data_IF_343645678045
#
_entry.id   IF_343645678045
#
_cell.length_a   1.000
_cell.length_b   1.000
_cell.length_c   1.000
_cell.angle_alpha   90.00
_cell.angle_beta   90.00
_cell.angle_gamma   90.00
#
_symmetry.space_group_name_H-M   'P 1'
#
loop_
_entity.id
_entity.type
_entity.pdbx_description
1 polymer ?
#
# COMPACT_ATOMS: atom_id res chain seq x y z
N UNK A 1 -21.18 46.41 -25.97
CA UNK A 1 -21.45 44.68 -25.83
C UNK A 1 -20.28 43.70 -26.46
N UNK A 2 -19.32 43.80 -27.17
CA UNK A 2 -18.04 43.25 -27.51
C UNK A 2 -16.93 43.43 -26.20
N UNK A 3 -16.66 44.45 -25.90
CA UNK A 3 -16.32 44.41 -24.56
C UNK A 3 -16.21 43.32 -23.20
N UNK A 4 -17.45 43.40 -22.92
CA UNK A 4 -18.37 42.38 -21.96
C UNK A 4 -17.87 40.95 -22.44
N UNK A 5 -18.07 40.46 -23.70
CA UNK A 5 -17.87 39.43 -24.06
C UNK A 5 -16.35 39.29 -24.06
N UNK A 6 -15.57 39.97 -24.54
CA UNK A 6 -14.43 39.62 -24.33
C UNK A 6 -13.10 39.64 -23.18
N UNK A 7 -14.17 40.22 -22.27
CA UNK A 7 -14.16 40.22 -20.85
C UNK A 7 -14.52 38.68 -20.39
N UNK A 8 -15.06 38.54 -20.60
CA UNK A 8 -15.75 36.52 -20.38
C UNK A 8 -14.69 35.77 -20.67
N UNK A 9 -14.32 36.08 -21.94
CA UNK A 9 -13.35 35.10 -22.92
C UNK A 9 -12.09 34.92 -21.92
N UNK A 10 -12.22 36.39 -21.49
CA UNK A 10 -10.82 36.53 -21.19
C UNK A 10 -10.53 35.49 -19.79
N UNK A 11 -11.86 35.57 -19.13
CA UNK A 11 -11.97 35.33 -17.65
C UNK A 11 -11.83 33.61 -17.71
N UNK A 12 -12.77 33.10 -18.69
CA UNK A 12 -12.72 32.05 -18.35
C UNK A 12 -11.84 31.34 -19.25
N UNK A 13 -10.52 31.83 -20.42
CA UNK A 13 -9.30 31.54 -20.58
C UNK A 13 -8.39 31.26 -19.12
N UNK A 14 -8.02 32.04 -18.37
CA UNK A 14 -7.85 32.34 -17.34
C UNK A 14 -8.03 31.14 -16.36
N UNK A 15 -9.17 31.28 -15.99
CA UNK A 15 -10.25 30.08 -15.41
C UNK A 15 -9.58 28.56 -15.47
N UNK A 16 -9.29 28.34 -17.09
CA UNK A 16 -9.00 26.57 -17.28
C UNK A 16 -7.81 26.41 -17.36
N UNK A 17 -6.54 28.04 -17.73
CA UNK A 17 -5.37 27.91 -17.83
C UNK A 17 -4.98 27.95 -16.27
N UNK A 18 -5.38 28.20 -14.87
CA UNK A 18 -5.26 27.72 -13.55
C UNK A 18 -6.06 26.49 -12.51
N UNK A 19 -6.91 26.00 -13.73
CA UNK A 19 -7.57 24.62 -13.28
C UNK A 19 -6.19 23.87 -13.99
N UNK A 20 -5.93 23.95 -15.52
CA UNK A 20 -4.99 22.86 -15.55
C UNK A 20 -3.53 23.13 -14.85
N UNK A 21 -2.96 24.28 -14.90
CA UNK A 21 -1.98 24.90 -13.54
C UNK A 21 -1.83 23.73 -12.62
N UNK A 22 -2.84 23.82 -12.14
CA UNK A 22 -3.54 23.12 -10.62
C UNK A 22 -3.37 21.95 -10.51
N UNK A 23 -3.90 21.28 -11.98
CA UNK A 23 -3.66 19.80 -12.16
C UNK A 23 -2.54 19.10 -12.61
N UNK A 24 -1.57 19.69 -13.08
CA UNK A 24 -0.20 19.30 -13.56
C UNK A 24 0.16 19.91 -12.08
N UNK A 25 0.15 21.05 -11.36
CA UNK A 25 1.14 20.42 -9.86
C UNK A 25 1.24 19.51 -9.45
N UNK A 26 -0.39 19.18 -9.09
CA UNK A 26 -0.49 17.97 -8.23
C UNK A 26 -0.51 16.54 -8.68
N UNK A 27 -0.52 16.52 -10.10
CA UNK A 27 -0.59 15.41 -10.52
C UNK A 27 1.06 15.63 -10.09
N UNK A 28 2.13 16.22 -10.67
CA UNK A 28 3.22 16.22 -10.41
C UNK A 28 3.64 15.97 -8.80
N UNK A 29 3.23 16.67 -7.82
CA UNK A 29 3.42 16.61 -6.33
C UNK A 29 2.87 14.92 -5.96
N UNK A 30 2.65 14.53 -6.16
CA UNK A 30 1.97 12.96 -5.93
C UNK A 30 2.23 12.16 -7.02
N UNK A 31 3.43 12.58 -8.19
CA UNK A 31 4.11 11.41 -8.59
C UNK A 31 4.99 11.12 -7.84
N UNK A 32 5.62 9.20 -7.72
CA UNK A 32 6.45 9.15 -6.81
C UNK A 32 7.62 9.15 -7.79
N UNK A 33 8.81 9.45 -7.39
CA UNK A 33 10.19 9.36 -7.64
C UNK A 33 10.35 8.30 -8.55
N UNK A 34 11.03 8.28 -9.56
CA UNK A 34 11.58 6.77 -10.60
C UNK A 34 11.65 5.65 -9.59
N UNK A 35 11.72 4.35 -10.08
CA UNK A 35 12.18 3.45 -9.54
C UNK A 35 13.45 3.49 -9.59
N UNK A 36 14.39 2.92 -8.49
CA UNK A 36 16.11 3.41 -8.71
C UNK A 36 16.21 1.80 -8.24
N UNK A 37 14.94 0.81 -7.46
CA UNK A 37 15.73 -0.56 -7.08
C UNK A 37 16.06 -1.20 -7.89
N UNK A 38 17.28 -2.07 -8.14
CA UNK A 38 17.85 -3.30 -9.01
C UNK A 38 17.20 -4.60 -8.14
N UNK A 39 16.67 -5.31 -8.48
CA UNK A 39 16.81 -6.62 -8.22
C UNK A 39 16.75 -7.69 -8.82
N UNK A 40 17.53 -8.62 -8.70
CA UNK A 40 18.20 -10.11 -9.27
C UNK A 40 17.17 -10.91 -8.70
N UNK A 41 17.31 -11.73 -8.85
CA UNK A 41 17.39 -13.49 -8.92
C UNK A 41 15.36 -13.43 -8.26
N UNK A 42 14.59 -14.21 -8.21
CA UNK A 42 13.80 -14.33 -7.74
C UNK A 42 13.94 -15.04 -6.34
N UNK A 43 12.70 -14.49 -5.29
CA UNK A 43 13.22 -14.61 -3.80
C UNK A 43 13.00 -16.18 -3.39
N UNK A 44 12.38 -16.67 -4.20
CA UNK A 44 11.57 -17.78 -3.43
C UNK A 44 10.33 -17.48 -2.85
N UNK A 45 10.35 -18.70 -1.90
CA UNK A 45 9.12 -18.00 -1.11
C UNK A 45 9.72 -18.09 0.81
N UNK A 46 9.20 -16.10 0.90
CA UNK A 46 9.90 -16.04 2.19
C UNK A 46 9.15 -15.89 3.10
N UNK A 47 9.11 -16.53 4.20
CA UNK A 47 8.60 -16.61 5.41
C UNK A 47 7.78 -15.21 5.52
N UNK A 48 6.58 -14.67 6.01
CA UNK A 48 6.81 -13.70 6.83
C UNK A 48 6.28 -13.23 8.17
N UNK A 49 6.61 -12.85 9.28
CA UNK A 49 5.99 -12.13 10.44
C UNK A 49 5.02 -11.38 10.64
N UNK A 50 3.86 -11.57 11.44
CA UNK A 50 3.15 -10.82 11.51
C UNK A 50 3.45 -9.96 13.19
N UNK A 51 3.20 -8.95 13.08
CA UNK A 51 3.75 -8.05 14.12
C UNK A 51 2.51 -7.79 14.97
N UNK A 52 2.13 -8.09 16.21
CA UNK A 52 0.74 -7.92 16.53
C UNK A 52 -0.11 -8.96 16.65
N UNK A 53 -0.70 -9.13 18.14
CA UNK A 53 -2.20 -10.42 17.69
C UNK A 53 -3.45 -10.41 16.73
N UNK A 54 -3.52 -8.89 16.24
CA UNK A 54 -4.60 -8.55 15.03
C UNK A 54 -4.20 -8.44 14.19
N UNK A 55 -2.65 -9.42 13.62
CA UNK A 55 -1.70 -8.73 12.42
C UNK A 55 -1.87 -7.70 12.08
N UNK A 56 -1.38 -7.05 12.67
CA UNK A 56 -1.23 -5.30 12.49
C UNK A 56 -0.43 -5.21 11.33
N UNK A 57 0.72 -5.69 11.45
CA UNK A 57 1.75 -5.04 10.32
C UNK A 57 2.37 -6.64 10.01
N UNK A 58 2.59 -6.77 8.75
CA UNK A 58 3.83 -7.52 7.76
C UNK A 58 5.48 -7.40 8.05
N UNK A 59 6.38 -8.08 8.48
CA UNK A 59 7.04 -7.81 8.41
C UNK A 59 7.90 -9.12 7.30
N UNK A 60 9.28 -8.67 7.10
CA UNK A 60 9.75 -9.87 6.13
C UNK A 60 11.29 -9.17 6.25
N UNK A 61 11.45 -10.55 6.77
CA UNK A 61 13.14 -11.21 6.57
C UNK A 61 14.16 -10.22 5.69
N UNK A 62 15.28 -9.42 6.50
CA UNK A 62 16.20 -8.73 5.45
C UNK A 62 17.49 -9.16 6.09
N UNK A 63 18.61 -9.52 5.37
CA UNK A 63 19.89 -9.83 5.53
C UNK A 63 21.17 -8.88 4.77
N UNK A 64 21.91 -8.76 5.03
CA UNK A 64 23.21 -7.89 4.68
C UNK A 64 24.44 -9.06 4.52
N UNK A 65 25.21 -8.54 2.97
CA UNK A 65 26.47 -9.79 3.39
C UNK A 65 27.06 -9.43 4.63
N UNK A 66 27.41 -10.69 5.06
CA UNK A 66 28.76 -10.18 6.29
C UNK A 66 28.10 -10.04 7.48
N UNK A 67 27.30 -10.00 7.19
CA UNK A 67 26.36 -9.98 8.60
C UNK A 67 24.97 -10.87 9.16
N UNK A 68 25.07 -11.58 10.06
CA UNK A 68 24.28 -12.61 10.51
C UNK A 68 23.33 -12.23 11.28
N UNK A 69 22.93 -10.89 11.37
CA UNK A 69 21.77 -10.50 12.22
C UNK A 69 20.45 -10.65 11.26
N UNK A 70 19.41 -10.94 11.44
CA UNK A 70 18.37 -10.86 10.52
C UNK A 70 17.82 -9.36 11.49
N UNK A 71 17.35 -8.46 10.18
CA UNK A 71 16.57 -7.46 10.11
C UNK A 71 15.29 -7.79 9.38
N UNK A 72 14.47 -6.44 9.15
CA UNK A 72 12.79 -6.37 9.30
C UNK A 72 13.00 -5.36 8.70
N UNK A 73 11.86 -5.60 7.06
CA UNK A 73 11.39 -4.25 7.19
C UNK A 73 9.59 -4.42 6.85
N UNK A 74 8.78 -3.60 7.29
CA UNK A 74 7.82 -3.62 7.31
C UNK A 74 6.85 -3.65 5.57
N UNK A 75 6.16 -4.73 5.24
CA UNK A 75 5.73 -4.99 4.01
C UNK A 75 4.57 -3.99 3.60
N UNK A 76 4.91 -2.45 2.99
CA UNK A 76 3.35 -2.09 2.82
C UNK A 76 3.49 -1.13 1.35
N UNK A 77 2.17 -1.63 0.98
CA UNK A 77 1.77 -1.06 -0.43
C UNK A 77 1.44 -0.10 -0.45
N UNK A 78 0.81 0.78 0.58
CA UNK A 78 0.27 2.60 0.75
C UNK A 78 2.05 3.14 0.27
N UNK A 79 2.88 2.56 0.95
CA UNK A 79 3.74 3.79 0.64
C UNK A 79 4.02 3.16 -0.84
N UNK A 80 4.69 4.53 -1.75
CA UNK A 80 4.96 4.62 -2.68
C UNK A 80 6.36 3.97 -3.56
N UNK A 81 7.62 3.95 -2.04
CA UNK A 81 8.73 3.57 -2.34
C UNK A 81 9.40 2.84 -0.85
N UNK A 82 10.43 1.89 -0.58
CA UNK A 82 11.25 1.51 -0.05
C UNK A 82 11.76 2.60 0.79
N UNK A 83 11.59 2.56 1.95
CA UNK A 83 12.27 3.34 2.97
C UNK A 83 13.13 3.02 4.02
N UNK A 84 14.42 3.43 4.55
CA UNK A 84 14.89 3.15 5.94
C UNK A 84 14.85 4.32 6.70
N UNK A 85 14.72 3.64 8.52
CA UNK A 85 14.43 4.36 9.46
C UNK A 85 15.51 5.27 9.89
N UNK A 86 16.03 6.45 9.63
CA UNK A 86 17.09 6.57 10.74
C UNK A 86 17.58 6.35 11.80
N UNK A 87 17.39 6.16 12.65
CA UNK A 87 17.47 5.84 13.73
C UNK A 87 17.94 4.40 14.19
N UNK A 88 17.05 3.21 13.08
CA UNK A 88 17.32 2.08 13.25
C UNK A 88 18.46 1.45 12.61
N UNK A 89 18.87 2.30 11.09
CA UNK A 89 20.11 1.77 10.54
C UNK A 89 21.43 2.64 11.18
N UNK A 90 21.39 3.16 12.48
CA UNK A 90 22.75 3.85 12.84
C UNK A 90 23.77 3.14 12.70
N UNK A 91 23.58 2.15 13.05
CA UNK A 91 24.83 1.06 13.67
C UNK A 91 24.75 -0.30 12.17
N UNK A 92 24.08 -0.25 11.18
CA UNK A 92 24.26 -1.10 9.85
C UNK A 92 25.22 -0.20 8.79
N UNK A 93 26.30 -1.31 9.26
CA UNK A 93 27.79 -0.50 8.26
C UNK A 93 27.42 -0.71 7.11
N UNK A 94 26.61 -1.82 6.59
CA UNK A 94 26.93 -2.13 5.03
C UNK A 94 25.31 -0.92 4.47
N UNK A 95 25.11 -0.51 5.32
CA UNK A 95 24.08 1.17 5.25
C UNK A 95 24.84 2.45 4.72
N UNK A 96 25.19 2.54 3.59
CA UNK A 96 25.58 4.66 3.67
C UNK A 96 24.80 5.40 3.23
N UNK A 97 24.88 6.33 4.60
CA UNK A 97 23.49 6.82 4.53
C UNK A 97 24.56 8.68 3.93
N UNK A 98 23.66 9.24 3.12
CA UNK A 98 24.21 10.54 2.20
C UNK A 98 23.26 11.48 2.53
N UNK A 99 23.07 12.27 3.31
CA UNK A 99 21.68 13.15 3.63
C UNK A 99 20.40 12.45 4.08
N UNK A 100 19.00 12.71 2.75
CA UNK A 100 18.06 11.94 2.70
C UNK A 100 17.88 10.65 2.46
N UNK A 101 19.15 10.27 1.90
CA UNK A 101 19.08 8.60 0.65
C UNK A 101 19.99 8.01 1.30
N UNK A 102 20.18 6.50 1.30
CA UNK A 102 20.97 5.93 1.59
C UNK A 102 21.42 5.05 0.20
N UNK A 103 22.41 4.15 0.31
CA UNK A 103 23.09 3.35 -0.55
C UNK A 103 22.92 1.93 0.32
N UNK A 104 22.73 0.87 0.07
CA UNK A 104 22.81 -0.42 0.23
C UNK A 104 22.61 -1.37 -0.50
N UNK A 105 22.69 -2.58 -0.57
CA UNK A 105 22.52 -4.01 -1.10
C UNK A 105 22.21 -4.96 -0.17
N UNK A 106 20.95 -5.67 0.26
CA UNK A 106 20.42 -7.12 1.02
C UNK A 106 19.84 -7.47 0.00
N UNK A 107 19.34 -8.79 1.21
CA UNK A 107 19.02 -9.58 0.74
C UNK A 107 17.02 -10.09 1.27
N UNK A 108 16.63 -10.58 0.28
CA UNK A 108 15.23 -11.02 0.74
C UNK A 108 14.90 -12.38 0.18
N UNK A 109 15.60 -13.45 1.21
CA UNK A 109 15.37 -14.87 0.23
C UNK A 109 16.75 -15.02 -0.53
N UNK A 110 16.44 -15.08 -1.69
CA UNK A 110 17.46 -15.08 -2.53
C UNK A 110 17.72 -14.10 -3.71
N UNK A 111 16.78 -13.34 -3.43
CA UNK A 111 16.46 -11.67 -4.06
C UNK A 111 18.12 -11.01 -3.77
N UNK A 112 18.71 -10.21 -4.20
CA UNK A 112 19.45 -9.57 -4.22
C UNK A 112 18.78 -8.19 -4.67
N UNK A 113 18.64 -7.24 -3.81
CA UNK A 113 17.94 -5.55 -3.80
C UNK A 113 19.49 -5.19 -3.75
N UNK A 114 19.56 -3.83 -4.46
CA UNK A 114 20.34 -2.81 -4.62
C UNK A 114 19.65 -1.42 -5.03
N UNK A 115 20.17 -0.16 -4.33
CA UNK A 115 19.63 0.74 -5.31
C UNK A 115 20.70 2.19 -4.21
N UNK A 116 21.14 3.24 -4.69
CA UNK A 116 22.31 3.95 -4.09
C UNK A 116 21.12 5.26 -3.87
N UNK A 117 19.81 5.32 -3.64
CA UNK A 117 18.63 6.69 -3.62
C UNK A 117 17.20 5.59 -2.47
N UNK A 118 18.14 4.78 -1.94
CA UNK A 118 16.51 4.39 -0.91
C UNK A 118 16.46 6.10 0.40
N UNK A 119 15.24 6.07 0.16
CA UNK A 119 14.89 7.20 1.35
C UNK A 119 15.47 6.90 2.54
N UNK A 120 15.47 8.14 3.77
CA UNK A 120 15.57 7.99 4.93
C UNK A 120 14.88 8.84 5.71
N UNK A 121 14.06 7.69 6.48
CA UNK A 121 13.15 8.86 7.45
C UNK A 121 13.60 8.97 8.49
N UNK A 122 13.56 10.17 9.15
CA UNK A 122 13.96 10.55 10.28
C UNK A 122 12.45 9.66 11.16
N UNK A 123 12.64 8.97 11.60
CA UNK A 123 11.77 8.00 12.02
C UNK A 123 12.74 6.64 12.45
N UNK A 124 11.63 5.68 13.70
CA UNK A 124 12.29 4.34 14.18
C UNK A 124 13.06 4.54 15.29
N UNK A 125 12.89 3.73 16.39
CA UNK A 125 13.65 3.77 17.44
C UNK A 125 14.93 2.87 17.53
N UNK A 126 15.97 3.56 18.51
CA UNK A 126 17.48 3.03 18.56
C UNK A 126 16.72 1.77 19.18
N UNK A 127 17.79 0.17 18.60
CA UNK A 127 17.05 -1.14 19.00
C UNK A 127 17.56 -1.51 20.42
N UNK A 128 16.15 -1.74 20.99
CA UNK A 128 16.21 -2.66 22.25
C UNK A 128 15.18 -3.91 22.06
N UNK A 129 14.58 -3.81 20.82
CA UNK A 129 13.90 -4.90 20.40
C UNK A 129 13.86 -6.47 20.00
N UNK A 130 13.91 -7.45 20.42
CA UNK A 130 13.77 -8.51 19.45
C UNK A 130 13.81 -8.97 18.37
N UNK A 131 12.65 -7.87 17.51
CA UNK A 131 12.60 -7.62 16.51
C UNK A 131 13.32 -6.21 15.85
N UNK A 132 14.37 -6.33 15.21
CA UNK A 132 14.85 -5.25 14.37
C UNK A 132 14.20 -4.71 13.13
N UNK A 133 13.01 -3.79 13.14
CA UNK A 133 12.48 -3.16 12.12
C UNK A 133 13.23 -1.82 11.72
N UNK A 134 14.15 -2.03 10.55
CA UNK A 134 14.80 -0.64 9.66
C UNK A 134 14.01 0.18 9.04
N UNK A 135 13.12 -0.61 8.99
CA UNK A 135 12.56 0.74 7.38
C UNK A 135 11.42 0.25 7.14
N UNK A 136 10.86 0.35 5.78
CA UNK A 136 9.23 -0.06 5.03
C UNK A 136 9.92 -0.49 3.54
N UNK A 137 9.69 -1.53 3.27
CA UNK A 137 9.75 -1.72 1.58
C UNK A 137 8.66 -1.67 1.54
N UNK A 138 8.32 -0.71 0.18
CA UNK A 138 7.06 0.20 -0.46
C UNK A 138 6.72 -0.98 -1.59
N UNK A 139 5.51 -0.26 -2.47
CA UNK A 139 5.14 -0.83 -3.72
C UNK A 139 6.29 -0.84 -4.96
N UNK A 140 7.48 -0.03 -5.05
CA UNK A 140 8.76 -0.27 -5.32
C UNK A 140 8.78 -1.51 -6.24
N UNK A 141 8.84 -2.36 -5.03
CA UNK A 141 9.30 -4.21 -5.54
C UNK A 141 8.29 -4.43 -5.79
N UNK A 142 7.59 -3.98 -6.58
CA UNK A 142 5.97 -4.77 -7.51
C UNK A 142 6.20 -4.47 -8.46
N UNK A 143 6.95 -3.04 -8.75
CA UNK A 143 6.65 -2.48 -10.11
C UNK A 143 7.32 -3.06 -11.09
N UNK A 144 6.99 -3.23 -12.46
CA UNK A 144 6.65 -4.02 -13.47
C UNK A 144 7.66 -5.53 -12.91
N UNK A 145 7.07 -6.35 -12.13
CA UNK A 145 6.98 -7.70 -11.30
C UNK A 145 5.89 -8.12 -10.73
N UNK A 146 6.53 -9.99 -11.08
CA UNK A 146 5.24 -10.39 -10.56
C UNK A 146 5.39 -11.49 -9.21
N UNK A 147 4.75 -11.13 -8.44
CA UNK A 147 4.65 -10.93 -6.91
C UNK A 147 3.47 -12.49 -6.48
N UNK A 148 3.45 -13.07 -5.58
CA UNK A 148 2.55 -14.19 -4.67
C UNK A 148 2.81 -13.80 -3.52
N UNK A 149 1.58 -13.09 -2.98
CA UNK A 149 1.58 -12.60 -1.25
C UNK A 149 0.26 -13.72 -1.03
N UNK A 150 0.55 -15.22 -0.44
CA UNK A 150 0.03 -16.44 0.62
C UNK A 150 -0.13 -16.26 1.50
N UNK A 151 -1.31 -15.36 1.81
CA UNK A 151 -2.15 -15.64 3.51
C UNK A 151 -1.95 -16.90 3.71
N UNK A 152 -3.02 -17.72 4.01
CA UNK A 152 -2.76 -19.12 3.94
C UNK A 152 -1.56 -19.72 4.43
N UNK A 153 -0.02 -19.61 4.24
CA UNK A 153 0.71 -20.43 4.10
C UNK A 153 1.96 -19.58 5.03
N UNK A 154 1.36 -18.09 5.14
CA UNK A 154 2.42 -16.68 5.46
C UNK A 154 3.74 -16.74 4.64
N UNK A 155 3.82 -16.55 3.13
CA UNK A 155 5.14 -16.58 2.64
C UNK A 155 4.39 -15.49 1.29
N UNK A 156 5.47 -14.71 1.19
CA UNK A 156 6.00 -13.76 -0.20
C UNK A 156 7.04 -14.49 -1.07
N UNK A 157 6.68 -14.32 -2.32
CA UNK A 157 7.89 -14.67 -3.26
C UNK A 157 7.62 -13.61 -4.65
N UNK A 158 8.32 -12.62 -4.61
CA UNK A 158 8.31 -11.59 -5.94
C UNK A 158 9.86 -11.77 -6.68
N UNK A 159 9.54 -10.97 -7.76
CA UNK A 159 10.14 -11.16 -8.63
C UNK A 159 10.29 -12.40 -9.51
N UNK A 160 9.07 -13.17 -9.95
CA UNK A 160 8.85 -14.35 -10.26
C UNK A 160 8.82 -14.24 -11.95
N UNK A 161 9.61 -15.03 -12.52
CA UNK A 161 9.62 -14.97 -14.02
C UNK A 161 8.67 -15.36 -14.85
N UNK A 162 7.99 -16.61 -14.02
CA UNK A 162 6.42 -17.35 -15.13
C UNK A 162 5.33 -16.71 -13.94
N UNK A 163 3.63 -16.62 -14.34
CA UNK A 163 3.11 -16.81 -13.96
C UNK A 163 2.62 -18.31 -13.17
N UNK A 164 2.14 -18.37 -11.79
CA UNK A 164 2.07 -19.80 -10.79
C UNK A 164 0.53 -20.27 -11.74
N UNK A 165 0.90 -21.40 -12.38
CA UNK A 165 0.00 -22.35 -12.58
C UNK A 165 -1.59 -22.40 -12.03
N UNK A 166 -1.62 -22.35 -10.39
CA UNK A 166 -2.66 -21.72 -9.75
C UNK A 166 -3.45 -20.53 -9.95
N UNK A 167 -2.51 -19.75 -10.87
CA UNK A 167 -3.59 -18.70 -11.34
C UNK A 167 -3.82 -18.20 -12.73
N UNK A 168 -3.12 -19.43 -13.57
CA UNK A 168 -3.56 -19.32 -14.96
C UNK A 168 -4.81 -19.50 -15.56
N UNK A 169 -5.47 -17.93 -16.03
CA UNK A 169 -6.43 -18.25 -16.75
C UNK A 169 -8.03 -17.88 -15.55
N UNK A 170 -7.05 -17.18 -14.21
CA UNK A 170 -7.80 -16.83 -13.01
C UNK A 170 -7.62 -14.97 -12.95
N UNK A 171 -6.99 -14.72 -13.41
CA UNK A 171 -6.33 -13.52 -13.29
C UNK A 171 -7.23 -12.08 -13.62
N UNK A 172 -7.71 -11.33 -13.48
CA UNK A 172 -8.10 -10.39 -13.96
C UNK A 172 -7.43 -9.07 -14.01
N UNK A 173 -8.09 -8.13 -14.38
CA UNK A 173 -7.21 -6.69 -14.93
C UNK A 173 -7.33 -6.01 -13.28
N UNK A 174 -6.23 -4.88 -12.96
CA UNK A 174 -6.41 -3.94 -12.07
C UNK A 174 -4.97 -2.97 -12.59
N UNK A 175 -5.31 -1.20 -11.67
CA UNK A 175 -4.79 -0.53 -12.21
C UNK A 175 -3.27 -0.45 -11.65
N UNK A 176 -2.07 -0.63 -11.53
CA UNK A 176 -0.79 -0.14 -10.82
C UNK A 176 -0.69 1.38 -11.11
N UNK A 177 -1.72 2.35 -10.50
CA UNK A 177 -0.85 3.52 -11.20
C UNK A 177 -0.45 4.67 -9.83
N UNK A 178 0.52 5.37 -9.77
CA UNK A 178 1.52 5.63 -8.97
C UNK A 178 1.74 4.98 -7.76
N UNK A 179 2.29 3.62 -7.96
CA UNK A 179 2.44 2.60 -6.99
C UNK A 179 1.61 2.12 -5.73
N UNK A 180 0.10 2.34 -6.86
CA UNK A 180 -0.83 2.12 -5.84
C UNK A 180 -1.35 1.03 -6.63
N UNK A 181 -2.12 -0.07 -5.92
CA UNK A 181 -2.75 -1.15 -6.62
C UNK A 181 -3.83 -0.80 -6.37
N UNK A 182 -5.06 -0.18 -7.36
CA UNK A 182 -6.44 -0.26 -7.49
C UNK A 182 -6.98 -1.31 -8.23
N UNK A 183 -7.79 -2.34 -7.66
CA UNK A 183 -8.63 -3.21 -7.71
C UNK A 183 -9.92 -2.62 -8.03
N UNK A 184 -11.02 -3.05 -9.00
CA UNK A 184 -12.63 -3.20 -9.36
C UNK A 184 -12.87 -3.99 -8.65
N UNK A 185 -14.07 -4.15 -7.83
CA UNK A 185 -14.93 -4.88 -7.10
C UNK A 185 -16.16 -4.80 -7.42
N UNK A 186 -17.32 -5.71 -6.92
CA UNK A 186 -18.57 -5.39 -6.96
C UNK A 186 -18.81 -5.39 -5.79
N UNK A 187 -19.07 -4.08 -5.18
CA UNK A 187 -20.16 -4.29 -3.55
C UNK A 187 -21.77 -4.06 -3.53
N UNK A 188 -22.25 -4.52 -3.15
CA UNK A 188 -23.62 -4.07 -2.97
C UNK A 188 -23.88 -4.21 -4.58
N UNK A 189 -23.68 -4.75 -5.57
CA UNK A 189 -24.17 -4.93 -6.69
C UNK A 189 -23.72 -3.55 -7.26
N UNK A 190 -22.63 -2.68 -6.91
CA UNK A 190 -22.22 -1.53 -7.25
C UNK A 190 -20.66 -1.19 -7.67
N UNK A 191 -20.20 -1.28 -8.60
CA UNK A 191 -18.81 -1.29 -9.05
C UNK A 191 -17.73 -0.25 -8.30
N UNK A 192 -17.62 -0.85 -7.49
CA UNK A 192 -16.18 0.26 -6.68
C UNK A 192 -14.69 -0.05 -7.07
N UNK A 193 -14.11 1.09 -7.00
CA UNK A 193 -12.31 0.90 -6.91
C UNK A 193 -11.84 0.96 -5.40
N UNK A 194 -11.24 0.14 -5.04
CA UNK A 194 -10.41 -0.25 -4.03
C UNK A 194 -8.99 0.24 -3.95
N UNK A 195 -8.41 0.52 -2.93
CA UNK A 195 -6.76 0.24 -2.72
C UNK A 195 -6.30 -0.87 -2.10
N UNK A 196 -5.84 -1.84 -2.54
CA UNK A 196 -5.27 -2.74 -1.58
C UNK A 196 -3.69 -2.05 -1.18
N UNK A 197 -3.87 -2.24 0.16
CA UNK A 197 -2.87 -1.52 0.95
C UNK A 197 -2.18 -2.37 2.34
N UNK A 198 -1.08 -3.03 1.97
CA UNK A 198 -0.77 -4.38 3.25
C UNK A 198 -0.50 -3.60 4.11
N UNK A 199 0.30 -1.94 4.49
CA UNK A 199 -0.45 -0.99 5.25
C UNK A 199 -0.90 -0.68 6.18
N UNK A 200 -2.20 -1.02 5.72
CA UNK A 200 -3.62 -1.14 6.41
C UNK A 200 -4.12 -2.35 6.58
N UNK A 201 -3.00 -3.38 7.65
CA UNK A 201 -3.22 -4.93 7.97
C UNK A 201 -4.31 -5.26 8.35
N UNK A 202 -4.13 -4.34 9.47
CA UNK A 202 -5.70 -4.73 10.76
C UNK A 202 -7.20 -4.68 10.13
N UNK A 203 -7.50 -4.00 9.12
CA UNK A 203 -8.74 -4.06 8.41
C UNK A 203 -9.24 -4.80 7.43
N UNK A 204 -10.96 -5.22 7.20
CA UNK A 204 -10.64 -5.71 5.79
C UNK A 204 -11.23 -4.60 4.58
N UNK A 205 -11.76 -4.07 5.21
CA UNK A 205 -12.29 -2.68 4.48
C UNK A 205 -11.94 -1.13 5.31
N UNK A 206 -11.21 -0.29 4.60
CA UNK A 206 -11.22 0.96 5.25
C UNK A 206 -11.73 2.24 4.56
N UNK A 207 -12.90 2.92 5.09
CA UNK A 207 -13.64 3.51 3.84
C UNK A 207 -14.35 4.49 4.54
N UNK A 208 -14.82 5.49 4.13
CA UNK A 208 -15.13 6.69 4.59
C UNK A 208 -16.54 6.44 5.44
N UNK A 209 -16.79 7.67 6.53
CA UNK A 209 -18.28 7.08 7.16
C UNK A 209 -19.49 7.27 6.47
N UNK A 210 -19.51 7.67 5.61
CA UNK A 210 -20.78 7.05 4.12
C UNK A 210 -20.96 5.87 4.02
N UNK A 211 -20.34 5.26 3.58
CA UNK A 211 -20.21 4.34 3.17
C UNK A 211 -20.26 3.03 4.29
N UNK A 212 -19.25 3.48 5.20
CA UNK A 212 -19.11 3.17 6.83
C UNK A 212 -20.81 2.77 7.22
N UNK A 213 -21.34 3.73 7.42
CA UNK A 213 -22.92 3.45 7.72
C UNK A 213 -24.06 2.78 7.01
N UNK A 214 -23.47 3.09 5.62
CA UNK A 214 -24.59 2.10 4.83
C UNK A 214 -24.05 0.70 4.66
N UNK A 215 -22.94 0.13 5.49
CA UNK A 215 -22.30 -0.97 5.31
C UNK A 215 -22.38 -1.95 6.55
N UNK A 216 -22.51 -0.75 7.80
CA UNK A 216 -22.48 -1.61 9.10
C UNK A 216 -23.72 -2.44 8.78
N UNK A 217 -24.23 -3.26 10.00
CA UNK A 217 -24.83 -4.11 10.70
C UNK A 217 -25.94 -2.62 11.11
N UNK A 218 -27.37 -2.77 11.22
CA UNK A 218 -28.19 -2.32 12.19
C UNK A 218 -27.60 -2.61 13.53
N UNK A 219 -27.41 -1.81 15.03
CA UNK A 219 -27.10 -1.99 15.73
C UNK A 219 -26.02 -2.84 16.45
N UNK A 220 -24.77 -3.12 15.27
CA UNK A 220 -23.47 -3.77 15.40
C UNK A 220 -22.97 -2.86 16.60
N UNK A 221 -22.41 -3.53 17.33
CA UNK A 221 -21.46 -3.07 18.44
C UNK A 221 -20.33 -2.06 17.85
N UNK A 222 -19.46 -0.78 18.13
CA UNK A 222 -19.09 -0.47 17.05
C UNK A 222 -17.48 -0.53 18.47
N UNK A 223 -16.58 -1.30 17.76
CA UNK A 223 -15.21 -1.04 18.52
C UNK A 223 -14.60 -0.16 18.04
N UNK A 224 -14.05 0.88 19.15
CA UNK A 224 -13.20 2.22 18.62
C UNK A 224 -12.01 1.97 19.61
N UNK A 225 -10.86 2.01 18.59
CA UNK A 225 -9.43 2.06 19.05
C UNK A 225 -8.66 3.30 18.38
N UNK A 226 -7.85 3.62 19.01
CA UNK A 226 -6.77 4.70 18.71
C UNK A 226 -5.29 3.86 18.43
N UNK A 227 -4.93 4.81 17.76
CA UNK A 227 -3.62 4.05 16.85
C UNK A 227 -2.70 5.63 16.48
N UNK A 228 -1.38 5.38 16.92
CA UNK A 228 -0.46 6.59 16.33
C UNK A 228 -0.19 6.04 14.71
N UNK A 229 -0.23 7.08 14.02
CA UNK A 229 0.41 7.22 12.56
C UNK A 229 0.73 7.92 12.16
N UNK A 230 2.11 7.86 12.34
CA UNK A 230 3.18 9.03 11.99
C UNK A 230 3.06 10.00 13.65
N UNK A 231 2.81 11.34 13.37
CA UNK A 231 2.96 12.41 14.42
C UNK A 231 1.30 12.53 14.54
N UNK A 232 0.45 11.93 13.90
CA UNK A 232 -0.92 11.88 14.57
C UNK A 232 -1.60 10.65 15.21
N UNK A 233 -3.02 10.80 16.02
CA UNK A 233 -3.63 10.02 17.01
C UNK A 233 -4.96 9.84 16.19
N UNK A 234 -4.94 8.84 15.19
CA UNK A 234 -6.11 8.40 14.34
C UNK A 234 -7.06 7.61 15.31
N UNK A 235 -8.26 7.49 15.24
CA UNK A 235 -9.35 6.71 16.27
C UNK A 235 -10.07 6.26 14.77
N UNK A 236 -10.23 5.01 14.79
CA UNK A 236 -10.57 4.11 14.35
C UNK A 236 -11.90 3.49 14.92
N UNK A 237 -12.89 3.02 13.74
CA UNK A 237 -14.40 2.96 14.32
C UNK A 237 -14.96 1.47 13.29
N UNK A 238 -14.74 0.40 13.99
CA UNK A 238 -14.94 -0.97 13.43
C UNK A 238 -16.09 -1.26 13.22
N UNK A 239 -16.81 -1.70 12.42
CA UNK A 239 -18.62 -2.52 13.17
C UNK A 239 -18.83 -3.62 12.20
N UNK A 240 -19.42 -4.41 12.87
CA UNK A 240 -19.72 -5.50 11.86
C UNK A 240 -20.22 -5.48 10.79
N UNK A 241 -20.21 -6.21 9.33
CA UNK A 241 -21.16 -5.38 8.19
C UNK A 241 -21.15 -7.62 7.86
N UNK A 242 -21.81 -7.75 6.66
CA UNK A 242 -22.51 -8.98 6.45
C UNK A 242 -22.51 -8.76 4.85
N UNK A 243 -21.82 -8.40 4.33
CA UNK A 243 -21.33 -8.42 2.71
C UNK A 243 -20.58 -9.17 1.82
N UNK A 244 -20.11 -9.08 0.69
CA UNK A 244 -19.79 -9.57 -0.50
C UNK A 244 -18.97 -8.68 -0.84
N UNK A 245 -17.49 -8.56 -1.53
CA UNK A 245 -16.61 -7.99 -2.23
C UNK A 245 -16.53 -9.36 -3.53
N UNK A 246 -16.49 -9.22 -5.13
CA UNK A 246 -17.08 -9.69 -6.19
C UNK A 246 -15.38 -9.10 -6.81
N UNK A 247 -14.40 -9.97 -7.00
CA UNK A 247 -13.34 -9.25 -7.59
C UNK A 247 -13.27 -10.43 -8.68
N UNK A 248 -13.42 -10.14 -10.12
CA UNK A 248 -13.45 -11.30 -11.23
C UNK A 248 -14.51 -12.26 -11.11
N UNK A 249 -13.94 -13.40 -10.87
CA UNK A 249 -15.05 -14.59 -10.77
C UNK A 249 -15.11 -14.52 -9.25
N UNK A 250 -14.31 -14.37 -8.19
CA UNK A 250 -14.10 -14.36 -6.95
C UNK A 250 -14.76 -13.73 -6.12
N UNK A 251 -15.40 -14.35 -5.24
CA UNK A 251 -16.29 -13.71 -4.02
C UNK A 251 -15.73 -13.96 -2.75
N UNK A 252 -15.41 -12.94 -2.08
CA UNK A 252 -14.81 -12.68 -0.95
C UNK A 252 -15.52 -11.91 0.37
N UNK A 253 -16.14 -12.71 1.71
CA UNK A 253 -16.85 -12.38 2.53
C UNK A 253 -15.87 -11.15 3.15
N UNK A 254 -17.09 -10.02 3.28
CA UNK A 254 -16.55 -9.00 3.72
C UNK A 254 -17.32 -8.88 4.89
N UNK A 255 -16.75 -8.78 6.46
CA UNK A 255 -17.05 -9.35 8.18
C UNK A 255 -17.09 -7.77 8.87
N UNK A 256 -16.61 -6.94 8.02
CA UNK A 256 -15.98 -5.76 9.47
C UNK A 256 -15.89 -4.85 8.58
N UNK A 257 -16.44 -3.33 8.22
CA UNK A 257 -16.11 -2.39 8.25
C UNK A 257 -15.15 -1.29 8.85
N UNK A 258 -14.23 -0.49 8.74
CA UNK A 258 -13.75 0.55 9.42
C UNK A 258 -14.24 1.77 8.96
N UNK A 259 -14.45 2.53 9.08
CA UNK A 259 -13.86 4.68 9.05
C UNK A 259 -12.72 5.13 10.02
N UNK A 260 -11.68 6.07 9.78
CA UNK A 260 -10.93 6.17 10.70
C UNK A 260 -11.27 8.07 10.56
N UNK A 261 -11.54 8.40 11.74
CA UNK A 261 -11.09 9.94 12.57
C UNK A 261 -9.74 10.62 12.36
N UNK A 262 -9.16 11.70 12.45
CA UNK A 262 -8.19 12.21 12.34
C UNK A 262 -7.14 12.41 11.19
N UNK A 263 -7.70 12.35 9.98
CA UNK A 263 -6.94 12.91 8.93
C UNK A 263 -7.16 14.57 8.72
N UNK A 264 -6.67 15.10 8.11
CA UNK A 264 -6.21 16.28 7.68
C UNK A 264 -7.44 16.95 5.99
N UNK A 265 -8.32 17.95 6.47
CA UNK A 265 -9.63 18.30 5.54
C UNK A 265 -9.16 18.02 3.93
N UNK A 266 -7.60 18.31 4.29
CA UNK A 266 -6.82 17.66 2.76
C UNK A 266 -6.77 16.51 2.03
N UNK A 267 -6.24 15.70 2.82
CA UNK A 267 -6.11 14.05 2.70
C UNK A 267 -7.62 13.61 2.45
N UNK A 268 -9.20 13.89 3.36
CA UNK A 268 -10.36 13.29 2.82
C UNK A 268 -11.04 14.08 1.20
N UNK A 269 -10.64 15.55 0.93
CA UNK A 269 -10.92 15.57 0.18
C UNK A 269 -9.85 15.20 -0.92
N UNK A 270 -9.02 14.81 -1.09
CA UNK A 270 -7.89 14.14 -2.17
C UNK A 270 -8.91 12.46 -2.04
N UNK A 271 -9.13 11.97 -0.93
CA UNK A 271 -10.00 10.55 -1.07
C UNK A 271 -11.00 10.66 -2.08
N UNK A 272 -12.25 11.77 -1.28
CA UNK A 272 -12.99 11.97 -2.21
C UNK A 272 -13.33 11.89 -3.50
N UNK A 273 -11.87 12.89 -4.07
CA UNK A 273 -12.05 12.93 -5.79
C UNK A 273 -10.93 12.35 -6.46
N UNK A 274 -10.70 11.00 -5.31
CA UNK A 274 -9.86 10.37 -6.03
C UNK A 274 -10.82 9.33 -6.97
N UNK A 275 -11.71 9.33 -6.53
CA UNK A 275 -13.39 8.15 -6.89
C UNK A 275 -12.68 6.93 -6.49
N UNK A 276 -11.91 6.57 -5.07
CA UNK A 276 -11.84 5.30 -4.20
C UNK A 276 -12.64 5.35 -3.38
N UNK A 277 -12.95 4.30 -3.74
CA UNK A 277 -14.17 4.16 -1.95
C UNK A 277 -13.57 3.63 -0.82
N UNK A 278 -12.75 3.02 -0.75
CA UNK A 278 -12.03 2.22 0.28
C UNK A 278 -10.45 1.66 -0.07
N UNK A 279 -10.07 1.34 1.25
CA UNK A 279 -8.69 0.63 0.84
C UNK A 279 -8.92 -1.10 1.59
N UNK A 280 -8.57 -2.01 1.00
CA UNK A 280 -8.41 -3.20 1.63
C UNK A 280 -7.47 -3.39 2.54
N UNK A 281 -7.79 -3.89 3.66
CA UNK A 281 -6.08 -4.81 4.01
C UNK A 281 -5.97 -6.11 3.65
N UNK A 282 -4.94 -5.91 4.51
CA UNK A 282 -4.34 -7.61 4.32
C UNK A 282 -5.50 -8.61 5.18
N UNK A 283 -6.53 -8.11 6.16
CA UNK A 283 -6.79 -8.96 6.95
C UNK A 283 -8.41 -9.41 6.45
N UNK A 284 -8.92 -9.12 5.27
CA UNK A 284 -10.04 -9.61 4.20
C UNK A 284 -9.61 -10.91 3.34
N UNK A 285 -7.85 -11.25 2.81
CA UNK A 285 -7.20 -11.97 2.46
C UNK A 285 -6.77 -13.10 2.79
N UNK A 286 -6.58 -13.22 4.42
CA UNK A 286 -5.94 -14.18 5.62
C UNK A 286 -6.19 -15.77 5.10
N UNK A 287 -7.68 -15.85 4.07
CA UNK A 287 -7.69 -17.10 3.89
C UNK A 287 -7.11 -17.22 2.45
N UNK A 288 -6.73 -16.34 1.63
CA UNK A 288 -6.41 -16.54 0.51
C UNK A 288 -5.04 -16.21 0.22
N UNK A 289 -4.63 -16.37 -0.94
CA UNK A 289 -3.73 -16.05 -1.98
C UNK A 289 -3.56 -15.32 -3.11
N UNK A 290 -2.50 -14.07 -3.38
CA UNK A 290 -2.87 -12.60 -4.04
C UNK A 290 -1.32 -13.34 -5.33
N UNK A 291 -1.67 -13.52 -6.67
CA UNK A 291 -1.14 -12.79 -7.69
C UNK A 291 -0.94 -11.65 -7.93
N UNK A 292 0.33 -10.75 -8.01
CA UNK A 292 -0.10 -9.81 -8.39
C UNK A 292 1.13 -9.52 -9.98
N UNK A 293 0.50 -8.99 -10.68
CA UNK A 293 1.75 -8.85 -12.31
C UNK A 293 1.41 -7.24 -12.10
N UNK A 294 2.47 -6.73 -12.06
CA UNK A 294 2.18 -5.17 -11.99
C UNK A 294 2.99 -5.16 -13.60
N UNK A 295 3.38 -5.97 -14.15
CA UNK A 295 4.19 -5.68 -15.58
C UNK A 295 3.10 -5.65 -16.24
N UNK A 296 2.03 -6.56 -16.44
CA UNK A 296 0.77 -6.57 -17.08
C UNK A 296 -0.49 -6.20 -16.71
N UNK A 297 -0.55 -5.69 -15.19
CA UNK A 297 -1.33 -5.43 -14.67
C UNK A 297 -2.70 -6.58 -14.65
N UNK A 298 -2.55 -7.56 -14.08
CA UNK A 298 -2.99 -8.47 -13.81
C UNK A 298 -2.81 -9.17 -12.24
N UNK A 299 -4.02 -9.55 -11.42
CA UNK A 299 -4.27 -10.10 -10.01
C UNK A 299 -5.05 -11.05 -10.12
N UNK A 300 -4.40 -12.33 -9.51
CA UNK A 300 -5.10 -13.42 -9.28
C UNK A 300 -5.68 -13.45 -7.93
N UNK A 301 -6.97 -14.34 -7.61
CA UNK A 301 -7.23 -14.35 -5.89
C UNK A 301 -7.72 -16.37 -5.90
N UNK A 302 -6.93 -16.78 -5.29
CA UNK A 302 -7.16 -18.14 -4.58
C UNK A 302 -7.67 -18.26 -3.66
#
# INVERSE_FOLDING_TARGET
MTTLKTRLFAFLTLLVLCLIGTYFYFSQKFTPEPNYLSIQNESGNIPFTWLGEDKNVLLLPVHFSGDTTTYYLQFDTGSPSTVFYSKAINKIGQITVKGEKAEATFYIGKAQITSDKFQVLNFGEEDNRNIKIIGTIGADILDSRKTILNFKENYIAFNLSKEPVQFQGKSFGFKFKKRKIIIQGLLNGNEEKLVFDTGTSAYELLTNKEVWENLKLPNSKVTIEKSQSWDKILTSYTAKCKQNIQFGSKTIPLNNVTYIEGFSQTQYAMMKFSGITGMLGNKIFLNNSLYIDCLENKIGIE
#
